data_IF_068911821518
#
_entry.id   IF_068911821518
#
_cell.length_a   1.000
_cell.length_b   1.000
_cell.length_c   1.000
_cell.angle_alpha   90.00
_cell.angle_beta   90.00
_cell.angle_gamma   90.00
#
_symmetry.space_group_name_H-M   'P 1'
#
loop_
_entity.id
_entity.type
_entity.pdbx_description
1 polymer ?
#
# COMPACT_ATOMS: atom_id res chain seq x y z
N UNK A 1 -9.73 22.13 26.67
CA UNK A 1 -8.45 21.53 26.25
C UNK A 1 -8.42 21.26 24.78
N UNK A 2 -7.38 21.61 24.34
CA UNK A 2 -6.97 21.22 22.86
C UNK A 2 -6.69 19.48 22.56
N UNK A 3 -7.68 19.43 21.92
CA UNK A 3 -7.60 17.82 21.70
C UNK A 3 -6.29 17.21 21.06
N UNK A 4 -5.81 16.73 21.79
CA UNK A 4 -4.16 16.16 21.48
C UNK A 4 -3.97 15.74 20.33
N UNK A 5 -3.29 16.64 19.34
CA UNK A 5 -3.16 16.59 17.64
C UNK A 5 -2.23 15.87 17.61
N UNK A 6 -1.84 15.12 18.37
CA UNK A 6 -0.75 13.80 17.97
C UNK A 6 -1.80 12.38 17.34
N UNK A 7 -2.83 12.55 19.11
CA UNK A 7 -3.34 11.24 18.83
C UNK A 7 -4.33 11.52 17.84
N UNK A 8 -5.22 12.29 17.46
CA UNK A 8 -6.13 12.49 16.08
C UNK A 8 -4.72 11.84 14.96
N UNK A 9 -3.85 12.67 14.69
CA UNK A 9 -3.22 12.28 13.54
C UNK A 9 -2.42 11.06 13.75
N UNK A 10 -2.41 10.18 14.62
CA UNK A 10 -1.70 8.97 14.64
C UNK A 10 -3.20 7.87 14.58
N UNK A 11 -4.72 8.50 15.17
CA UNK A 11 -5.96 7.69 14.49
C UNK A 11 -6.11 7.86 12.82
N UNK A 12 -6.11 9.25 12.17
CA UNK A 12 -6.04 9.26 10.94
C UNK A 12 -4.58 8.92 10.05
N UNK A 13 -3.53 8.36 11.05
CA UNK A 13 -2.72 7.37 10.40
C UNK A 13 -2.83 5.78 10.75
N UNK A 14 -3.45 5.39 11.21
CA UNK A 14 -4.08 4.01 11.73
C UNK A 14 -5.36 3.75 11.06
N UNK A 15 -6.54 4.74 10.56
CA UNK A 15 -7.24 4.83 9.20
C UNK A 15 -6.83 4.47 8.18
N UNK A 16 -6.19 5.39 7.48
CA UNK A 16 -5.56 5.44 6.26
C UNK A 16 -4.38 3.99 6.24
N UNK A 17 -3.92 3.43 6.90
CA UNK A 17 -3.18 2.37 6.79
C UNK A 17 -4.08 0.97 6.98
N UNK A 18 -5.22 1.07 7.34
CA UNK A 18 -6.08 -0.29 6.79
C UNK A 18 -6.88 -0.04 5.93
N UNK A 19 -7.08 1.20 5.22
CA UNK A 19 -7.53 1.35 4.05
C UNK A 19 -6.32 0.92 2.87
N UNK A 20 -4.87 0.79 3.31
CA UNK A 20 -4.02 1.02 2.36
C UNK A 20 -4.10 -0.97 2.17
N UNK A 21 -3.89 -1.51 3.70
CA UNK A 21 -4.05 -3.02 3.72
C UNK A 21 -4.84 -3.62 3.14
N UNK A 22 -5.89 -2.78 3.21
CA UNK A 22 -7.46 -3.60 1.99
C UNK A 22 -7.17 -3.47 0.73
N UNK A 23 -6.80 -2.22 0.54
CA UNK A 23 -6.47 -2.05 -1.20
C UNK A 23 -5.40 -3.53 -1.86
N UNK A 24 -3.93 -3.42 -0.71
CA UNK A 24 -3.42 -4.22 -1.20
C UNK A 24 -3.98 -5.56 -1.00
N UNK A 25 -4.76 -6.40 -0.16
CA UNK A 25 -5.40 -7.69 0.04
C UNK A 25 -6.58 -7.75 -1.07
N UNK A 26 -7.52 -6.76 -1.56
CA UNK A 26 -8.03 -6.81 -2.86
C UNK A 26 -7.56 -7.09 -3.99
N UNK A 27 -6.35 -7.28 -4.51
CA UNK A 27 -6.05 -7.61 -5.07
C UNK A 27 -6.36 -9.30 -5.92
N UNK A 28 -5.90 -9.96 -4.42
CA UNK A 28 -5.71 -11.38 -4.57
C UNK A 28 -6.91 -11.94 -4.25
N UNK A 29 -7.73 -11.34 -3.71
CA UNK A 29 -9.32 -11.67 -3.22
C UNK A 29 -10.03 -11.54 -4.68
N UNK A 30 -10.01 -10.66 -5.63
CA UNK A 30 -10.70 -9.97 -6.96
C UNK A 30 -10.16 -11.07 -8.14
N UNK A 31 -9.01 -11.01 -7.98
CA UNK A 31 -7.92 -11.20 -9.11
C UNK A 31 -7.36 -12.45 -8.98
N UNK A 32 -6.49 -12.76 -7.93
CA UNK A 32 -6.27 -14.12 -7.53
C UNK A 32 -6.61 -15.48 -7.65
N UNK A 33 -7.75 -15.83 -7.08
CA UNK A 33 -8.34 -16.75 -6.59
C UNK A 33 -9.28 -16.99 -8.25
N UNK A 34 -9.22 -16.31 -8.73
CA UNK A 34 -10.04 -16.51 -10.05
C UNK A 34 -8.92 -17.15 -11.04
N UNK A 35 -7.93 -16.24 -11.56
CA UNK A 35 -6.50 -16.57 -12.50
C UNK A 35 -6.56 -18.07 -11.70
N UNK A 36 -6.56 -18.55 -10.77
CA UNK A 36 -6.10 -19.79 -10.50
C UNK A 36 -6.71 -20.78 -10.62
N UNK A 37 -8.09 -20.76 -11.17
CA UNK A 37 -9.39 -21.53 -11.52
C UNK A 37 -9.47 -21.38 -12.66
N UNK A 38 -9.09 -20.19 -13.80
CA UNK A 38 -9.24 -20.37 -15.23
C UNK A 38 -7.81 -20.00 -16.05
N UNK A 39 -6.83 -21.13 -15.24
CA UNK A 39 -5.75 -21.42 -15.54
C UNK A 39 -4.75 -20.34 -16.64
N UNK A 40 -4.95 -18.85 -15.77
CA UNK A 40 -4.67 -17.74 -17.29
C UNK A 40 -3.21 -17.89 -16.50
N UNK A 41 -2.99 -17.91 -15.06
CA UNK A 41 -1.87 -17.65 -14.51
C UNK A 41 -0.92 -19.21 -13.74
N UNK A 42 0.06 -19.77 -14.20
CA UNK A 42 0.70 -20.54 -13.48
C UNK A 42 0.91 -20.05 -11.67
N UNK A 43 2.13 -21.01 -11.04
CA UNK A 43 2.13 -20.88 -9.76
C UNK A 43 2.87 -19.79 -9.30
N UNK A 44 4.13 -19.61 -10.05
CA UNK A 44 5.23 -18.71 -10.51
C UNK A 44 4.64 -17.05 -10.66
N UNK A 45 3.95 -17.20 -11.97
CA UNK A 45 3.31 -15.60 -12.17
C UNK A 45 2.18 -15.83 -10.96
N UNK A 46 1.26 -16.16 -10.62
CA UNK A 46 0.77 -15.93 -9.35
C UNK A 46 1.74 -15.31 -8.06
N UNK A 47 2.66 -15.98 -8.02
CA UNK A 47 3.01 -15.16 -6.98
C UNK A 47 3.98 -14.08 -7.22
N UNK A 48 4.54 -14.04 -8.66
CA UNK A 48 5.11 -12.64 -8.83
C UNK A 48 4.63 -11.40 -8.98
N UNK A 49 3.17 -11.83 -9.98
CA UNK A 49 1.96 -10.58 -9.17
C UNK A 49 1.28 -10.11 -8.25
N UNK A 50 1.61 -11.36 -7.20
CA UNK A 50 0.70 -11.30 -5.59
C UNK A 50 1.48 -11.40 -4.47
N UNK A 51 2.80 -12.11 -4.66
CA UNK A 51 3.79 -11.86 -3.62
C UNK A 51 4.04 -10.94 -3.03
N UNK A 52 4.62 -10.10 -3.87
CA UNK A 52 4.86 -8.43 -3.04
C UNK A 52 3.90 -7.93 -2.60
N UNK A 53 2.61 -8.23 -3.34
CA UNK A 53 1.41 -7.37 -2.33
C UNK A 53 0.85 -8.25 -1.09
N UNK A 54 1.07 -9.55 -1.08
CA UNK A 54 0.95 -10.20 0.04
C UNK A 54 1.87 -9.76 1.82
N UNK A 55 3.17 -9.59 0.60
CA UNK A 55 4.43 -9.10 1.49
C UNK A 55 3.99 -8.07 2.59
N UNK A 56 3.43 -6.77 1.81
CA UNK A 56 2.88 -5.74 2.02
C UNK A 56 1.69 -5.28 3.07
N UNK A 57 1.12 -5.86 2.90
CA UNK A 57 -0.28 -6.26 3.30
C UNK A 57 0.26 -7.03 4.52
N UNK A 58 0.86 -7.77 4.70
CA UNK A 58 1.57 -8.34 6.22
C UNK A 58 1.88 -7.55 6.56
N UNK A 59 2.66 -6.95 6.46
CA UNK A 59 3.78 -6.05 7.37
C UNK A 59 2.57 -4.52 7.53
N UNK A 60 1.67 -4.29 6.74
CA UNK A 60 0.87 -3.21 7.07
C UNK A 60 -0.39 -3.39 8.38
N UNK A 61 -0.28 -4.86 7.91
CA UNK A 61 -1.72 -5.52 9.26
C UNK A 61 -0.41 -5.40 10.63
N UNK A 62 0.78 -5.60 10.60
CA UNK A 62 1.25 -5.44 11.84
C UNK A 62 1.54 -3.68 11.79
N UNK A 63 1.62 -2.72 11.21
CA UNK A 63 2.20 -1.74 11.61
C UNK A 63 0.49 -1.26 12.13
N UNK A 64 -0.72 -1.69 11.47
CA UNK A 64 -1.73 -1.26 12.13
C UNK A 64 -2.00 -1.65 13.80
N UNK A 65 -1.85 -2.73 14.09
CA UNK A 65 -1.37 -3.82 15.35
C UNK A 65 -0.68 -2.69 15.92
N UNK A 66 0.25 -2.63 15.88
CA UNK A 66 1.18 -1.72 16.86
C UNK A 66 0.34 0.04 16.95
N UNK A 67 0.35 0.53 15.88
CA UNK A 67 -0.73 1.42 16.07
C UNK A 67 -1.70 1.66 16.79
N UNK A 68 -2.56 0.72 16.79
CA UNK A 68 -3.46 0.44 17.48
C UNK A 68 -3.49 0.16 18.79
N UNK A 69 -2.16 -0.55 19.45
CA UNK A 69 -1.81 -0.82 20.77
C UNK A 69 -1.09 0.76 21.06
N UNK A 70 -0.49 1.63 20.45
CA UNK A 70 -0.63 2.95 20.88
C UNK A 70 -1.30 3.37 21.24
N UNK A 71 -2.47 3.78 20.56
CA UNK A 71 -3.20 4.42 20.77
C UNK A 71 -4.22 4.24 21.97
N UNK A 72 -4.73 2.64 22.14
CA UNK A 72 -4.94 1.90 23.55
C UNK A 72 -4.30 2.42 24.66
N UNK A 73 -3.12 2.66 24.57
CA UNK A 73 -2.25 2.70 26.03
C UNK A 73 -1.47 4.35 26.05
N UNK A 74 -2.57 5.71 24.91
CA UNK A 74 -1.96 6.82 24.57
C UNK A 74 -1.72 7.53 26.12
N UNK A 75 -0.37 8.00 26.30
CA UNK A 75 -0.15 8.91 27.27
C UNK A 75 0.59 10.43 26.80
N UNK A 76 0.29 11.54 26.82
CA UNK A 76 0.20 12.38 25.94
C UNK A 76 1.73 13.07 26.43
N UNK A 77 2.77 12.50 27.81
CA UNK A 77 3.21 13.43 27.50
C UNK A 77 4.48 12.15 27.41
N UNK A 78 4.16 10.70 27.04
CA UNK A 78 5.12 9.58 27.32
C UNK A 78 5.31 9.27 25.84
N UNK A 79 4.33 9.26 25.15
CA UNK A 79 3.98 8.60 23.33
C UNK A 79 4.99 8.84 22.70
N UNK A 80 5.60 7.42 21.92
CA UNK A 80 6.73 7.80 20.98
C UNK A 80 6.38 7.11 19.92
N UNK A 81 6.28 7.52 18.32
CA UNK A 81 5.61 7.11 17.26
C UNK A 81 7.08 6.93 16.71
N UNK A 82 7.79 6.98 16.98
CA UNK A 82 9.19 6.71 15.92
C UNK A 82 9.47 5.83 16.35
N UNK A 83 9.24 4.55 16.89
CA UNK A 83 9.57 3.03 16.52
C UNK A 83 9.06 2.69 15.48
N UNK A 84 7.74 3.16 15.58
CA UNK A 84 6.84 2.76 14.20
C UNK A 84 7.46 1.78 13.00
N UNK A 85 8.60 3.25 12.64
CA UNK A 85 9.13 3.38 11.19
C UNK A 85 10.65 2.62 11.00
N UNK A 86 10.50 1.33 11.91
CA UNK A 86 12.28 0.63 11.78
C UNK A 86 12.80 0.44 10.71
N UNK A 87 13.89 0.19 10.96
CA UNK A 87 14.56 -0.11 9.20
C UNK A 87 14.10 -1.52 8.76
N UNK A 88 13.16 -2.73 9.90
CA UNK A 88 12.95 -3.89 9.09
C UNK A 88 11.56 -3.26 8.42
N UNK A 89 10.90 -2.35 8.89
CA UNK A 89 9.91 -1.68 8.14
C UNK A 89 9.97 -2.01 7.23
N UNK A 90 11.19 -0.80 6.74
CA UNK A 90 11.65 -0.29 5.29
C UNK A 90 12.05 -1.29 4.52
N UNK A 91 12.40 -2.49 5.10
CA UNK A 91 13.34 -3.25 4.65
C UNK A 91 12.44 -3.99 3.72
N UNK A 92 10.98 -4.10 4.32
CA UNK A 92 9.98 -4.65 3.58
C UNK A 92 9.41 -4.23 2.07
N UNK A 93 9.67 -2.69 2.53
CA UNK A 93 9.03 -2.10 1.32
C UNK A 93 10.03 -2.04 -0.03
N UNK A 94 11.48 -1.80 0.62
CA UNK A 94 12.35 -2.39 -0.47
C UNK A 94 12.61 -3.25 -1.27
N UNK A 95 12.08 -4.51 -0.54
CA UNK A 95 12.05 -6.15 -1.07
C UNK A 95 10.88 -6.52 -1.68
N UNK A 96 9.39 -5.31 -1.51
CA UNK A 96 8.56 -4.95 -2.80
C UNK A 96 9.05 -5.04 -4.27
N UNK A 97 9.82 -3.67 -4.09
CA UNK A 97 10.64 -3.14 -5.47
C UNK A 97 11.43 -4.32 -6.56
N UNK A 98 11.84 -5.67 -5.97
CA UNK A 98 12.50 -6.64 -6.58
C UNK A 98 11.14 -7.26 -7.03
N UNK A 99 9.87 -7.39 -6.65
CA UNK A 99 8.78 -8.14 -7.10
C UNK A 99 8.16 -6.96 -8.17
N UNK A 100 8.06 -5.32 -8.05
CA UNK A 100 7.29 -4.91 -8.82
C UNK A 100 8.10 -4.79 -10.30
N UNK A 101 9.07 -4.85 -10.34
CA UNK A 101 9.14 -4.65 -11.74
C UNK A 101 9.04 -5.40 -12.70
N UNK A 102 9.11 -6.73 -12.25
CA UNK A 102 8.53 -8.47 -12.69
C UNK A 102 7.15 -8.48 -12.91
N UNK A 103 6.46 -8.21 -11.59
CA UNK A 103 5.02 -7.98 -12.41
C UNK A 103 4.50 -7.33 -13.17
N UNK A 104 5.06 -5.92 -13.29
CA UNK A 104 4.33 -4.88 -14.17
C UNK A 104 4.72 -5.43 -15.37
N UNK A 105 6.35 -6.34 -15.79
CA UNK A 105 6.42 -6.71 -17.15
C UNK A 105 5.44 -8.18 -17.20
N UNK A 106 5.33 -9.03 -16.56
CA UNK A 106 4.24 -9.97 -16.36
C UNK A 106 3.04 -9.16 -16.86
N UNK A 107 2.36 -8.88 -16.27
CA UNK A 107 1.01 -8.35 -16.47
C UNK A 107 0.91 -7.19 -18.03
N UNK A 108 2.18 -6.44 -18.53
CA UNK A 108 1.99 -6.12 -19.68
C UNK A 108 2.45 -7.34 -20.66
N UNK A 109 2.80 -8.42 -20.86
CA UNK A 109 3.03 -9.53 -21.52
C UNK A 109 1.37 -10.37 -21.72
N UNK A 110 0.67 -10.34 -20.32
CA UNK A 110 -0.76 -10.91 -20.60
C UNK A 110 -1.42 -10.18 -21.34
N UNK A 111 -1.59 -8.71 -20.96
CA UNK A 111 -2.36 -7.58 -21.44
C UNK A 111 -2.26 -7.60 -23.10
N UNK A 112 -0.76 -8.24 -23.50
CA UNK A 112 -0.28 -7.82 -25.10
C UNK A 112 -0.90 -9.59 -25.51
N UNK A 113 -1.23 -10.39 -25.09
CA UNK A 113 -0.67 -11.96 -25.51
C UNK A 113 -2.41 -12.66 -25.14
N UNK A 114 -2.57 -12.31 -24.14
CA UNK A 114 -4.20 -13.27 -23.91
C UNK A 114 -5.17 -12.63 -23.51
N UNK A 115 -6.12 -12.17 -24.49
CA UNK A 115 -7.39 -11.60 -24.99
C UNK A 115 -8.25 -12.41 -23.54
N UNK A 116 -8.40 -13.37 -23.02
CA UNK A 116 -9.19 -14.24 -22.18
C UNK A 116 -8.69 -13.75 -20.79
N UNK A 117 -7.59 -13.82 -20.40
CA UNK A 117 -6.66 -12.91 -19.45
C UNK A 117 -7.19 -11.34 -19.27
N UNK A 118 -7.64 -10.82 -20.67
CA UNK A 118 -7.72 -9.45 -21.09
C UNK A 118 -9.11 -9.15 -20.05
N UNK A 119 -10.17 -9.97 -20.99
CA UNK A 119 -11.54 -9.70 -21.07
C UNK A 119 -11.74 -10.34 -19.56
N UNK A 120 -11.14 -11.04 -18.71
CA UNK A 120 -11.53 -11.45 -17.08
C UNK A 120 -11.09 -10.00 -16.36
N UNK A 121 -9.80 -9.31 -16.69
CA UNK A 121 -9.39 -8.35 -16.13
C UNK A 121 -10.78 -7.18 -16.10
N UNK A 122 -11.34 -6.83 -17.50
CA UNK A 122 -12.43 -6.13 -17.59
C UNK A 122 -13.77 -6.13 -16.69
N UNK A 123 -13.88 -7.65 -16.89
CA UNK A 123 -15.11 -8.30 -16.11
C UNK A 123 -15.16 -7.59 -14.29
N UNK A 124 -13.73 -8.72 -14.36
CA UNK A 124 -13.55 -8.23 -12.38
C UNK A 124 -13.51 -6.53 -12.13
N UNK A 125 -12.72 -5.71 -12.50
CA UNK A 125 -12.98 -4.04 -13.08
C UNK A 125 -14.44 -3.65 -12.74
N UNK A 126 -15.31 -4.22 -13.30
CA UNK A 126 -16.71 -3.76 -12.54
C UNK A 126 -17.41 -4.26 -11.36
N UNK A 127 -16.43 -5.24 -10.94
CA UNK A 127 -16.68 -5.61 -9.25
C UNK A 127 -15.61 -4.31 -8.48
N UNK A 128 -15.04 -3.99 -9.36
CA UNK A 128 -13.44 -3.31 -8.23
C UNK A 128 -13.49 -1.97 -8.78
N UNK A 129 -12.99 -1.20 -7.87
CA UNK A 129 -12.80 0.33 -8.07
C UNK A 129 -11.49 0.75 -8.86
N UNK A 130 -10.70 -0.69 -8.11
CA UNK A 130 -8.95 -0.41 -8.67
C UNK A 130 -8.92 -2.05 -9.87
N UNK A 131 -7.58 -1.55 -10.52
CA UNK A 131 -7.70 -2.08 -11.49
C UNK A 131 -5.94 -2.67 -11.19
N UNK A 132 -5.79 -3.84 -11.31
CA UNK A 132 -4.27 -4.81 -10.91
C UNK A 132 -3.38 -3.70 -11.44
N UNK A 133 -3.54 -3.05 -12.17
CA UNK A 133 -1.88 -1.89 -12.81
C UNK A 133 -1.78 -0.97 -11.34
N UNK A 134 -3.01 -0.25 -11.12
CA UNK A 134 -3.61 0.51 -9.63
C UNK A 134 -2.67 0.23 -8.87
N UNK A 135 -3.04 -1.18 -8.31
CA UNK A 135 -3.15 -1.79 -7.09
C UNK A 135 -1.66 -2.22 -7.20
N UNK A 136 -1.19 -2.80 -8.11
CA UNK A 136 0.50 -2.73 -8.05
C UNK A 136 1.16 -1.24 -8.29
N UNK A 137 0.67 -0.30 -8.59
CA UNK A 137 1.30 0.74 -8.80
C UNK A 137 1.22 1.80 -7.15
N UNK A 138 0.40 1.34 -6.33
CA UNK A 138 -0.26 1.20 -4.82
C UNK A 138 1.27 1.88 -4.09
N UNK A 139 2.21 0.72 -3.56
CA UNK A 139 3.36 1.27 -3.15
C UNK A 139 4.82 1.73 -3.53
N UNK A 140 4.13 2.00 -4.87
CA UNK A 140 5.41 2.95 -5.48
C UNK A 140 4.99 4.53 -6.02
N UNK A 141 3.73 4.69 -5.62
CA UNK A 141 3.10 6.01 -6.00
C UNK A 141 3.42 6.66 -4.57
N UNK A 142 4.42 7.80 -5.19
CA UNK A 142 4.26 8.72 -4.09
C UNK A 142 3.22 9.44 -3.90
N UNK A 143 2.28 10.09 -2.43
CA UNK A 143 1.64 11.13 -2.99
C UNK A 143 1.84 12.28 -3.59
N UNK A 144 1.54 12.95 -4.58
CA UNK A 144 2.50 13.75 -5.82
C UNK A 144 1.41 14.69 -5.22
N UNK A 145 0.65 15.81 -4.24
CA UNK A 145 0.23 16.87 -3.94
C UNK A 145 1.53 17.87 -3.54
N UNK A 146 1.85 18.93 -4.49
CA UNK A 146 2.60 19.97 -4.18
C UNK A 146 2.22 20.63 -3.02
N UNK A 147 2.89 21.07 -2.18
CA UNK A 147 2.77 22.26 -0.95
C UNK A 147 2.27 23.34 -1.07
N UNK A 148 0.88 23.35 -1.53
CA UNK A 148 0.68 24.84 -1.81
C UNK A 148 -0.70 24.72 -0.77
N UNK A 149 -0.54 25.23 0.32
CA UNK A 149 -1.75 25.99 0.84
C UNK A 149 -3.13 26.00 1.37
N UNK A 150 -3.68 26.51 2.12
CA UNK A 150 -4.73 25.74 2.46
C UNK A 150 -6.46 26.01 2.57
N UNK A 151 -7.10 25.51 1.88
CA UNK A 151 -8.69 25.85 1.92
C UNK A 151 -9.41 24.57 1.91
N UNK A 152 -10.28 24.52 3.10
CA UNK A 152 -11.15 23.74 3.69
C UNK A 152 -12.13 24.52 2.83
N UNK A 153 -13.24 24.13 2.16
CA UNK A 153 -14.10 22.84 2.60
C UNK A 153 -14.67 22.26 1.64
N UNK A 154 -14.47 20.48 1.66
CA UNK A 154 -15.71 20.04 0.98
C UNK A 154 -14.90 18.45 1.57
N UNK A 155 -16.02 17.86 1.88
CA UNK A 155 -16.22 16.75 2.93
C UNK A 155 -16.18 15.17 1.78
N UNK A 156 -15.08 15.40 0.37
CA UNK A 156 -15.39 14.32 -0.36
C UNK A 156 -14.15 13.44 -0.62
N UNK A 157 -12.94 13.92 -0.36
CA UNK A 157 -11.90 13.13 -0.49
C UNK A 157 -10.88 12.88 0.72
N UNK A 158 -10.96 11.78 0.96
CA UNK A 158 -9.88 11.01 2.09
C UNK A 158 -9.75 9.59 1.40
N UNK A 159 -8.94 9.74 0.45
CA UNK A 159 -8.90 8.27 -0.55
C UNK A 159 -6.97 9.01 -0.70
N UNK A 160 -6.44 8.57 0.58
CA UNK A 160 -5.13 8.43 0.05
C UNK A 160 -4.57 7.71 0.94
N UNK A 161 -4.03 6.50 1.83
CA UNK A 161 -3.46 5.88 2.30
C UNK A 161 -1.88 6.36 3.00
N UNK A 162 -1.58 6.72 4.34
CA UNK A 162 -0.80 7.57 4.60
C UNK A 162 0.30 6.83 5.16
N UNK A 163 0.81 6.09 4.07
CA UNK A 163 2.18 5.79 4.37
C UNK A 163 2.77 5.33 3.28
N UNK A 164 3.43 6.34 2.71
CA UNK A 164 4.10 7.05 1.76
C UNK A 164 5.00 8.13 2.10
N UNK A 165 5.94 7.43 3.01
CA UNK A 165 7.12 8.04 3.67
C UNK A 165 7.99 8.01 2.20
N UNK A 166 8.64 8.44 1.15
CA UNK A 166 9.84 8.35 1.12
C UNK A 166 10.60 7.42 0.47
N UNK A 167 10.87 6.93 -0.86
CA UNK A 167 11.97 5.89 -0.91
C UNK A 167 13.31 7.33 -1.78
N UNK A 168 13.23 8.43 -1.85
CA UNK A 168 14.44 9.06 -2.35
C UNK A 168 14.97 10.19 -1.67
N UNK A 169 16.02 9.66 -0.08
CA UNK A 169 16.97 10.97 0.33
C UNK A 169 17.97 10.02 0.46
N UNK A 170 18.72 9.22 0.23
CA UNK A 170 20.32 8.68 0.88
C UNK A 170 20.67 10.44 0.63
N UNK A 171 20.67 11.26 1.67
CA UNK A 171 21.52 12.33 2.03
C UNK A 171 22.71 11.24 2.51
N UNK A 172 23.89 11.27 1.51
CA UNK A 172 25.48 11.49 2.08
C UNK A 172 25.54 12.41 3.13
N UNK A 173 25.07 11.64 4.48
CA UNK A 173 26.84 12.22 5.54
C UNK A 173 27.95 11.79 5.13
N UNK A 174 28.81 12.34 4.37
CA UNK A 174 30.14 12.51 4.64
C UNK A 174 29.90 13.71 4.85
N UNK A 175 30.33 14.40 6.41
CA UNK A 175 31.34 15.11 7.09
C UNK A 175 31.36 14.58 8.43
N UNK A 176 32.96 14.93 8.07
CA UNK A 176 33.79 14.57 9.20
C UNK A 176 33.50 14.30 10.50
#
# INVERSE_FOLDING_TARGET
>A
TECDIRFRLTEGLLHSECEYRRALGSAKELYGGAFRKLMCLDEEEHRLLFGGLDLLQATSKELCTQIQAILENWDQEKTQLGGLFSEELWEKYEEYQEFYRPARQLLREKNATDDEFVEFCKLRRGAAQDTLETLLDLPTTAPTEPLAQPAMPSLHWYHAGAIIMFPRQRRRSVLR
#
